data_IF_462848457205
#
_entry.id   IF_462848457205
#
_cell.length_a   1.000
_cell.length_b   1.000
_cell.length_c   1.000
_cell.angle_alpha   90.00
_cell.angle_beta   90.00
_cell.angle_gamma   90.00
#
_symmetry.space_group_name_H-M   'P 1'
#
loop_
_entity.id
_entity.type
_entity.pdbx_description
1 polymer ?
#
# COMPACT_ATOMS: atom_id res chain seq x y z
N UNK A 1 47.64 13.65 -48.12
CA UNK A 1 47.51 15.05 -47.52
C UNK A 1 45.81 14.84 -46.50
N UNK A 2 45.46 14.86 -45.28
CA UNK A 2 44.70 13.90 -44.52
C UNK A 2 43.68 13.97 -45.09
N UNK A 3 42.48 13.67 -44.52
CA UNK A 3 41.24 13.18 -43.52
C UNK A 3 40.68 13.54 -42.29
N UNK A 4 39.56 14.79 -42.85
CA UNK A 4 39.33 15.48 -41.73
C UNK A 4 38.74 13.98 -40.90
N UNK A 5 39.10 13.95 -39.74
CA UNK A 5 38.75 13.51 -38.53
C UNK A 5 37.29 14.25 -37.65
N UNK A 6 36.41 13.67 -37.65
CA UNK A 6 34.78 14.24 -36.71
C UNK A 6 35.22 14.08 -35.43
N UNK A 7 35.46 14.79 -34.77
CA UNK A 7 35.47 14.60 -33.11
C UNK A 7 33.92 14.88 -33.00
N UNK A 8 33.82 13.36 -32.62
CA UNK A 8 32.41 13.06 -31.83
C UNK A 8 32.68 13.49 -30.17
N UNK A 9 32.05 14.48 -29.81
CA UNK A 9 31.62 14.71 -28.99
C UNK A 9 30.77 14.67 -27.94
N UNK A 10 31.18 13.33 -26.98
CA UNK A 10 30.04 12.49 -26.41
C UNK A 10 29.65 13.76 -25.08
N UNK A 11 28.97 13.40 -25.40
CA UNK A 11 27.92 14.20 -24.40
C UNK A 11 27.63 13.44 -23.59
N UNK A 12 28.26 13.13 -22.47
CA UNK A 12 28.24 12.33 -21.08
C UNK A 12 26.53 13.07 -20.31
N UNK A 13 25.14 12.85 -20.81
CA UNK A 13 24.72 12.70 -19.66
C UNK A 13 24.53 12.35 -18.49
N UNK A 14 24.66 13.01 -17.41
CA UNK A 14 24.60 12.33 -16.12
C UNK A 14 23.07 12.47 -16.05
N UNK A 15 22.11 11.33 -16.04
CA UNK A 15 20.66 11.52 -15.26
C UNK A 15 20.79 11.49 -14.14
N UNK A 16 20.90 12.64 -13.13
CA UNK A 16 20.59 12.28 -11.57
C UNK A 16 19.26 12.06 -11.56
N UNK A 17 19.14 10.14 -11.18
CA UNK A 17 18.01 10.12 -10.54
C UNK A 17 17.74 10.83 -9.30
N UNK A 18 16.64 11.73 -9.63
CA UNK A 18 16.02 12.19 -8.04
C UNK A 18 15.02 11.66 -7.97
N UNK A 19 15.09 10.94 -6.39
CA UNK A 19 14.41 10.21 -5.78
C UNK A 19 13.27 11.43 -5.53
N UNK A 20 12.63 11.85 -6.05
CA UNK A 20 11.50 12.49 -5.50
C UNK A 20 11.02 11.85 -4.08
N UNK A 21 10.61 11.85 -2.58
CA UNK A 21 10.20 11.36 -2.14
C UNK A 21 9.10 11.94 -1.58
N UNK A 22 7.95 11.72 -2.01
CA UNK A 22 6.79 12.13 -2.31
C UNK A 22 6.16 12.68 -0.80
N UNK A 23 5.78 13.70 -0.18
CA UNK A 23 5.38 13.75 1.11
C UNK A 23 4.75 12.83 1.97
N UNK A 24 5.51 13.19 2.85
CA UNK A 24 4.41 11.48 4.12
C UNK A 24 3.00 11.72 3.97
N UNK A 25 2.03 10.90 3.41
CA UNK A 25 0.69 10.61 3.38
C UNK A 25 0.12 11.37 5.09
N UNK A 26 -0.78 11.87 4.85
CA UNK A 26 -1.65 12.06 6.42
C UNK A 26 -1.38 11.05 7.17
N UNK A 27 -1.13 10.63 8.32
CA UNK A 27 -1.94 9.99 9.56
C UNK A 27 -3.14 9.47 9.46
N UNK A 28 -3.13 8.11 9.11
CA UNK A 28 -5.05 7.37 9.11
C UNK A 28 -5.18 7.68 10.46
N UNK A 29 -6.23 7.67 10.75
CA UNK A 29 -7.01 7.58 11.93
C UNK A 29 -8.24 6.73 12.42
N UNK A 30 -7.71 5.89 13.49
CA UNK A 30 -8.39 4.85 13.82
C UNK A 30 -9.76 5.10 14.37
N UNK A 31 -10.53 4.14 14.23
CA UNK A 31 -11.78 4.22 15.02
C UNK A 31 -11.39 3.73 16.35
N UNK A 32 -12.50 3.99 17.24
CA UNK A 32 -12.47 3.59 19.02
C UNK A 32 -12.24 2.28 19.27
N UNK A 33 -11.29 1.78 19.90
CA UNK A 33 -10.66 0.24 20.09
C UNK A 33 -9.74 -0.10 18.67
N UNK A 34 -9.48 0.10 17.58
CA UNK A 34 -8.78 0.06 16.77
C UNK A 34 -7.82 0.54 17.11
N UNK A 35 -6.61 -0.04 16.78
CA UNK A 35 -5.26 0.40 16.13
C UNK A 35 -4.69 -0.11 14.64
N UNK A 36 -3.92 0.41 14.30
CA UNK A 36 -3.39 0.38 12.94
C UNK A 36 -2.03 0.19 13.13
N UNK A 37 -1.25 -0.25 12.79
CA UNK A 37 0.24 -0.72 13.15
C UNK A 37 0.81 -0.82 11.42
N UNK A 38 2.31 -1.49 11.37
CA UNK A 38 2.96 -1.56 10.32
C UNK A 38 2.89 -0.65 9.33
N UNK A 39 3.04 -1.33 8.33
CA UNK A 39 3.29 -0.38 6.87
C UNK A 39 2.24 0.26 6.30
N UNK A 40 2.35 0.05 4.88
CA UNK A 40 1.58 0.58 3.63
C UNK A 40 0.82 -0.12 3.12
N UNK A 41 0.72 -1.74 3.57
CA UNK A 41 -0.23 -2.88 2.70
C UNK A 41 0.51 -3.01 1.50
N UNK A 42 1.56 -2.75 1.07
CA UNK A 42 2.07 -3.23 -0.51
C UNK A 42 2.23 -4.25 -1.13
N UNK A 43 2.61 -4.99 0.81
CA UNK A 43 2.46 -6.68 0.12
C UNK A 43 2.05 -7.18 1.76
N UNK A 44 2.07 -8.66 1.81
CA UNK A 44 2.18 -9.57 2.99
C UNK A 44 3.18 -9.34 3.94
N UNK A 45 4.55 -8.65 3.79
CA UNK A 45 5.44 -8.12 4.85
C UNK A 45 5.48 -7.00 5.53
N UNK A 46 4.61 -5.96 4.19
CA UNK A 46 4.37 -4.54 4.62
C UNK A 46 2.59 -4.07 5.28
N UNK A 47 2.15 -5.42 5.13
CA UNK A 47 1.16 -5.76 5.99
C UNK A 47 0.62 -3.99 6.65
N UNK A 48 -0.79 -3.86 6.77
CA UNK A 48 -1.71 -2.93 7.35
C UNK A 48 -1.75 -3.97 8.55
N UNK A 49 -1.30 -3.95 9.87
CA UNK A 49 -1.62 -4.42 11.05
C UNK A 49 -3.17 -3.95 11.40
N UNK A 50 -4.03 -4.66 11.89
CA UNK A 50 -5.34 -4.17 12.68
C UNK A 50 -5.41 -5.10 14.06
N UNK A 51 -5.16 -4.24 15.11
CA UNK A 51 -5.18 -4.90 16.58
C UNK A 51 -6.73 -4.47 16.70
N UNK A 52 -7.31 -4.99 17.50
CA UNK A 52 -8.17 -4.84 18.08
C UNK A 52 -8.90 -6.33 18.78
N UNK A 53 -9.78 -6.59 19.86
CA UNK A 53 -10.65 -6.60 20.57
C UNK A 53 -11.83 -7.09 20.35
N UNK A 54 -12.35 -6.48 19.74
CA UNK A 54 -13.71 -6.13 18.76
C UNK A 54 -13.96 -7.03 18.41
N UNK A 55 -14.98 -7.89 17.82
CA UNK A 55 -15.74 -8.66 17.04
C UNK A 55 -14.97 -8.18 15.76
N UNK A 56 -15.27 -9.55 14.65
CA UNK A 56 -14.87 -9.33 13.32
C UNK A 56 -15.48 -8.15 12.24
N UNK A 57 -16.27 -7.58 12.26
CA UNK A 57 -17.19 -6.77 12.04
C UNK A 57 -16.46 -5.14 11.92
N UNK A 58 -16.32 -5.28 13.18
CA UNK A 58 -15.61 -3.90 13.47
C UNK A 58 -14.09 -3.73 12.69
N UNK A 59 -13.33 -5.42 12.95
CA UNK A 59 -12.27 -4.98 12.13
C UNK A 59 -12.08 -4.97 10.99
N UNK A 60 -13.48 -5.86 10.32
CA UNK A 60 -13.46 -5.85 8.56
C UNK A 60 -13.84 -4.23 8.40
N UNK A 61 -14.47 -3.50 8.67
CA UNK A 61 -15.27 -2.16 8.70
C UNK A 61 -13.95 -0.80 9.33
N UNK A 62 -12.92 -1.18 9.91
CA UNK A 62 -11.77 -0.63 10.06
C UNK A 62 -10.39 -0.57 8.44
N UNK A 63 -10.57 -2.07 7.92
CA UNK A 63 -9.62 -2.14 6.52
C UNK A 63 -10.32 -0.80 5.41
N UNK A 64 -11.61 -0.78 5.59
CA UNK A 64 -12.23 0.12 4.74
C UNK A 64 -12.13 1.62 5.35
N UNK A 65 -11.81 1.87 6.66
CA UNK A 65 -11.73 3.68 7.31
C UNK A 65 -10.55 3.38 6.81
N UNK A 66 -8.99 2.38 6.75
CA UNK A 66 -7.86 3.27 5.96
C UNK A 66 -7.65 3.10 4.55
N UNK A 67 -8.69 2.54 3.82
CA UNK A 67 -8.30 2.60 2.66
C UNK A 67 -9.11 4.00 1.86
N UNK A 68 -9.97 4.70 2.63
CA UNK A 68 -11.02 5.63 2.14
C UNK A 68 -9.93 6.64 2.74
N UNK A 69 -9.00 6.63 3.54
CA UNK A 69 -8.51 8.26 4.08
C UNK A 69 -6.84 7.89 3.30
N UNK A 70 -6.06 6.96 2.95
CA UNK A 70 -4.93 6.46 2.02
C UNK A 70 -5.30 6.67 0.86
N UNK A 71 -7.09 6.17 0.25
CA UNK A 71 -7.09 6.17 -0.92
C UNK A 71 -8.27 6.84 -1.66
N UNK A 72 -8.66 8.07 -1.39
CA UNK A 72 -9.75 8.99 -0.96
C UNK A 72 -10.61 8.67 -2.69
N UNK A 73 -11.83 8.29 -2.75
CA UNK A 73 -12.38 7.50 -3.83
C UNK A 73 -11.77 6.58 -4.64
N UNK A 74 -11.39 5.99 -4.20
CA UNK A 74 -10.75 4.40 -4.52
C UNK A 74 -12.38 3.72 -4.64
N UNK A 75 -12.02 2.50 -5.79
CA UNK A 75 -12.98 1.48 -6.23
C UNK A 75 -12.38 -0.07 -5.62
N UNK A 76 -13.10 -0.86 -4.70
CA UNK A 76 -12.58 -2.09 -4.85
C UNK A 76 -12.94 -3.25 -5.91
N UNK A 77 -12.52 -3.55 -6.10
CA UNK A 77 -12.43 -4.77 -7.38
C UNK A 77 -12.59 -6.11 -7.07
N UNK A 78 -11.74 -6.16 -6.06
CA UNK A 78 -11.32 -7.65 -5.54
C UNK A 78 -11.30 -7.88 -3.96
N UNK A 79 -11.58 -8.97 -3.20
CA UNK A 79 -11.15 -8.87 -2.30
C UNK A 79 -10.63 -10.89 -1.81
N UNK A 80 -9.81 -11.11 -1.37
CA UNK A 80 -8.99 -12.54 -1.23
C UNK A 80 -9.12 -12.33 0.12
N UNK A 81 -9.37 -13.87 0.61
CA UNK A 81 -8.46 -14.08 2.08
C UNK A 81 -7.25 -14.81 2.16
N UNK A 82 -5.92 -14.41 2.74
CA UNK A 82 -4.89 -15.54 2.62
C UNK A 82 -4.62 -15.78 3.90
N UNK A 83 -3.86 -17.14 3.86
CA UNK A 83 -3.10 -17.37 4.85
C UNK A 83 -1.72 -17.33 4.55
N UNK A 84 -1.11 -17.34 5.76
CA UNK A 84 0.23 -17.43 5.52
C UNK A 84 1.46 -17.52 7.18
N UNK A 85 1.45 -19.10 7.43
CA UNK A 85 1.85 -19.66 8.86
C UNK A 85 0.64 -19.12 9.76
N UNK A 86 1.03 -19.24 10.56
CA UNK A 86 -0.34 -18.96 11.84
C UNK A 86 -1.01 -17.04 11.48
N UNK A 87 -0.62 -16.15 10.66
CA UNK A 87 -1.34 -15.31 10.35
C UNK A 87 -2.64 -15.37 9.03
N UNK A 88 -3.63 -14.50 9.14
CA UNK A 88 -4.54 -14.62 8.33
C UNK A 88 -4.66 -12.99 7.71
N UNK A 89 -4.69 -12.76 7.00
CA UNK A 89 -4.39 -11.95 5.41
C UNK A 89 -5.77 -11.66 5.02
N UNK A 90 -6.19 -10.30 5.01
CA UNK A 90 -7.53 -9.58 3.52
C UNK A 90 -6.53 -8.89 2.55
N UNK A 91 -6.41 -9.25 1.28
CA UNK A 91 -6.36 -8.89 0.32
C UNK A 91 -7.36 -7.83 -0.03
N UNK A 92 -7.57 -6.58 -0.42
CA UNK A 92 -8.18 -5.75 -1.07
C UNK A 92 -7.51 -5.11 -2.02
N UNK A 93 -7.86 -5.90 -3.69
CA UNK A 93 -7.87 -5.55 -5.09
C UNK A 93 -8.52 -3.68 -4.89
N UNK A 94 -7.93 -2.57 -5.47
CA UNK A 94 -8.85 -1.26 -5.53
C UNK A 94 -8.08 -0.99 -7.26
N UNK A 95 -8.72 0.03 -7.42
CA UNK A 95 -8.32 1.27 -8.36
C UNK A 95 -8.09 2.62 -7.56
N UNK A 96 -7.58 2.96 -7.91
CA UNK A 96 -7.18 4.14 -7.34
C UNK A 96 -8.19 5.62 -8.05
N UNK A 97 -8.43 6.81 -7.28
CA UNK A 97 -9.07 8.06 -8.68
C UNK A 97 -8.40 7.99 -9.43
N UNK A 98 -6.73 8.60 -9.84
CA UNK A 98 -5.71 8.76 -10.84
C UNK A 98 -5.39 7.02 -11.19
N UNK A 99 -6.86 6.45 -11.52
CA UNK A 99 -6.54 4.75 -12.33
C UNK A 99 -5.06 4.15 -12.00
N UNK A 100 -4.85 4.37 -10.85
CA UNK A 100 -4.00 2.82 -10.56
C UNK A 100 -4.28 1.61 -10.03
N UNK A 101 -4.37 0.53 -10.63
CA UNK A 101 -4.56 -0.49 -9.66
C UNK A 101 -3.64 -0.98 -8.17
N UNK A 102 -4.26 -1.13 -7.62
CA UNK A 102 -3.06 -1.34 -5.95
C UNK A 102 -3.79 -3.15 -5.64
N UNK A 103 -3.25 -3.47 -5.10
CA UNK A 103 -3.72 -4.62 -3.98
C UNK A 103 -3.02 -4.10 -2.37
N UNK A 104 -3.69 -3.90 -1.60
CA UNK A 104 -3.41 -3.87 -0.20
C UNK A 104 -3.76 -5.05 0.30
N UNK A 105 -3.03 -5.35 1.42
CA UNK A 105 -3.02 -6.18 2.42
C UNK A 105 -3.04 -5.73 3.91
N UNK A 106 -4.45 -6.66 4.48
CA UNK A 106 -4.60 -6.33 5.87
C UNK A 106 -3.82 -7.73 6.85
N UNK A 107 -3.67 -7.81 7.79
CA UNK A 107 -3.41 -8.41 8.51
C UNK A 107 -4.25 -8.19 9.80
N UNK A 108 -5.37 -9.48 9.54
CA UNK A 108 -6.39 -9.23 10.10
C UNK A 108 -6.66 -10.69 11.28
N UNK A 109 -5.40 -10.94 11.78
CA UNK A 109 -4.87 -12.40 12.40
C UNK A 109 -5.82 -12.12 14.21
N UNK A 110 -5.71 -10.84 14.79
CA UNK A 110 -6.58 -10.17 15.39
C UNK A 110 -8.08 -10.85 15.81
N UNK A 111 -8.45 -10.50 14.82
CA UNK A 111 -10.00 -11.04 14.75
C UNK A 111 -10.60 -11.83 13.75
N UNK A 112 -9.80 -12.57 13.16
CA UNK A 112 -10.63 -13.39 11.98
C UNK A 112 -11.09 -14.39 12.71
N UNK A 113 -11.97 -14.88 12.37
CA UNK A 113 -12.80 -16.15 13.07
C UNK A 113 -13.67 -15.52 14.49
N UNK A 114 -13.92 -14.41 15.09
CA UNK A 114 -14.56 -14.24 16.17
C UNK A 114 -15.60 -13.51 15.48
N UNK A 115 -16.73 -13.98 15.77
CA UNK A 115 -18.33 -13.33 15.44
C UNK A 115 -18.84 -12.95 16.73
#
# INVERSE_FOLDING_TARGET
MPAPRFAAALLLSLALAACQTAPPAPPVVAPPGITYAGSDGSSLANAVVIQTELKGVAGVRSEYMWLSQRYPGYKRTRQALLHQGDKSYDRLDITTADGRELSVYFDITAFFGKF
#
